data_IF_508600594250
#
_entry.id   IF_508600594250
#
_cell.length_a   1.000
_cell.length_b   1.000
_cell.length_c   1.000
_cell.angle_alpha   90.00
_cell.angle_beta   90.00
_cell.angle_gamma   90.00
#
_symmetry.space_group_name_H-M   'P 1'
#
loop_
_entity.id
_entity.type
_entity.pdbx_description
1 polymer ?
#
# COMPACT_ATOMS: atom_id res chain seq x y z
N UNK A 1 -23.90 20.85 0.08
CA UNK A 1 -23.16 21.22 1.52
C UNK A 1 -21.75 21.33 0.84
N UNK A 2 -21.62 22.54 1.71
CA UNK A 2 -20.18 22.48 1.16
C UNK A 2 -19.11 21.69 1.47
N UNK A 3 -17.29 21.64 1.57
CA UNK A 3 -16.61 20.65 2.11
C UNK A 3 -16.67 21.12 3.76
N UNK A 4 -16.98 22.11 4.09
CA UNK A 4 -17.00 22.41 5.48
C UNK A 4 -18.00 21.66 5.82
N UNK A 5 -19.03 22.06 5.73
CA UNK A 5 -20.42 21.30 6.17
C UNK A 5 -20.28 19.90 5.85
N UNK A 6 -20.06 18.98 4.74
CA UNK A 6 -19.69 17.65 4.87
C UNK A 6 -18.88 17.20 6.23
N UNK A 7 -17.39 17.85 6.64
CA UNK A 7 -16.52 17.62 8.07
C UNK A 7 -17.65 17.64 9.11
N UNK A 8 -18.18 18.57 9.18
CA UNK A 8 -18.82 19.08 10.69
C UNK A 8 -19.97 17.72 10.47
N UNK A 9 -20.78 17.74 9.28
CA UNK A 9 -22.17 16.50 9.51
C UNK A 9 -21.44 15.22 10.03
N UNK A 10 -20.21 14.62 9.91
CA UNK A 10 -20.02 13.10 9.80
C UNK A 10 -20.87 12.39 9.47
N UNK A 11 -21.58 11.11 10.03
CA UNK A 11 -22.76 10.56 9.39
C UNK A 11 -24.05 11.28 9.04
N UNK A 12 -24.52 11.50 7.50
CA UNK A 12 -25.69 11.98 7.48
C UNK A 12 -26.73 11.63 8.08
N UNK A 13 -27.72 12.60 8.21
CA UNK A 13 -28.82 13.27 9.02
C UNK A 13 -30.07 12.01 8.16
N UNK A 14 -29.95 11.77 7.16
CA UNK A 14 -30.44 11.43 6.52
C UNK A 14 -29.68 9.80 5.33
N UNK A 15 -30.54 9.03 4.86
CA UNK A 15 -29.91 7.66 4.36
C UNK A 15 -29.70 8.36 2.79
N UNK A 16 -28.08 8.53 2.06
CA UNK A 16 -27.42 9.23 1.10
C UNK A 16 -28.34 7.88 -0.05
N UNK A 17 -28.18 8.65 -1.20
CA UNK A 17 -28.47 7.64 -2.01
C UNK A 17 -27.18 6.43 -2.66
N UNK A 18 -27.94 5.57 -3.01
CA UNK A 18 -26.73 4.27 -3.05
C UNK A 18 -25.39 4.64 -4.48
N UNK A 19 -24.40 4.66 -3.75
CA UNK A 19 -23.44 5.01 -5.00
C UNK A 19 -23.16 4.38 -5.64
N UNK A 20 -23.04 4.23 -6.90
CA UNK A 20 -22.28 2.98 -8.02
C UNK A 20 -20.68 3.33 -8.19
N UNK A 21 -20.38 1.57 -8.33
CA UNK A 21 -18.67 1.65 -8.15
C UNK A 21 -18.63 2.24 -9.50
N UNK A 22 -17.52 2.91 -10.24
CA UNK A 22 -16.72 3.54 -11.14
C UNK A 22 -15.99 2.50 -11.60
N UNK A 23 -16.41 2.31 -12.47
CA UNK A 23 -15.60 1.14 -13.85
C UNK A 23 -14.12 1.38 -13.81
N UNK A 24 -13.07 0.51 -14.25
CA UNK A 24 -11.70 1.31 -14.44
C UNK A 24 -11.05 1.66 -13.26
N UNK A 25 -11.00 2.00 -12.06
CA UNK A 25 -10.09 2.29 -10.76
C UNK A 25 -9.82 1.28 -10.20
N UNK A 26 -8.36 1.53 -9.74
CA UNK A 26 -7.11 0.38 -9.05
C UNK A 26 -7.84 -0.18 -7.63
N UNK A 27 -8.86 -0.89 -8.21
CA UNK A 27 -9.50 -1.61 -6.90
C UNK A 27 -8.50 -2.73 -6.06
N UNK A 28 -8.72 -2.61 -4.53
CA UNK A 28 -7.98 -3.85 -3.64
C UNK A 28 -8.55 -5.03 -4.29
N UNK A 29 -7.42 -6.16 -4.49
CA UNK A 29 -7.81 -7.61 -4.97
C UNK A 29 -9.20 -8.18 -3.37
N UNK A 30 -10.27 -8.76 -4.07
CA UNK A 30 -10.69 -9.37 -2.82
C UNK A 30 -10.28 -10.38 -2.19
N UNK A 31 -11.26 -9.80 -0.70
CA UNK A 31 -10.69 -10.13 0.08
C UNK A 31 -10.60 -12.36 0.70
N UNK A 32 -9.97 -12.90 1.44
CA UNK A 32 -10.63 -14.32 1.69
C UNK A 32 -11.73 -14.60 2.23
N UNK A 33 -12.94 -15.24 2.11
CA UNK A 33 -13.81 -15.67 2.42
C UNK A 33 -13.64 -16.30 3.20
N UNK A 34 -13.23 -15.90 4.83
CA UNK A 34 -12.93 -17.25 5.78
C UNK A 34 -13.74 -17.36 7.12
N UNK A 35 -14.99 -15.82 7.10
CA UNK A 35 -16.21 -15.73 8.13
C UNK A 35 -16.75 -17.10 8.05
N UNK A 36 -17.47 -17.60 9.20
CA UNK A 36 -18.61 -18.43 9.14
C UNK A 36 -20.24 -17.75 9.14
N UNK A 37 -21.14 -18.58 8.83
CA UNK A 37 -22.60 -17.84 8.46
C UNK A 37 -22.32 -16.54 10.08
N UNK A 38 -22.72 -17.27 11.07
CA UNK A 38 -22.55 -16.70 12.51
C UNK A 38 -21.76 -15.19 12.40
N UNK A 39 -20.64 -15.48 11.72
CA UNK A 39 -19.63 -14.34 11.94
C UNK A 39 -19.65 -13.95 10.50
N UNK A 40 -20.15 -13.81 9.59
CA UNK A 40 -20.67 -13.02 8.65
C UNK A 40 -21.81 -11.99 8.95
N UNK A 41 -22.76 -12.34 9.96
CA UNK A 41 -24.03 -11.95 10.75
C UNK A 41 -23.46 -10.97 11.62
N UNK A 42 -22.60 -11.38 12.41
CA UNK A 42 -21.86 -10.65 13.38
C UNK A 42 -20.95 -8.89 12.54
N UNK A 43 -20.09 -9.51 11.21
CA UNK A 43 -19.90 -8.60 10.86
C UNK A 43 -20.97 -7.37 10.66
N UNK A 44 -22.01 -8.07 9.97
CA UNK A 44 -23.04 -6.97 9.39
C UNK A 44 -23.44 -6.29 10.82
N UNK A 45 -24.01 -7.29 12.10
CA UNK A 45 -24.13 -6.09 12.77
C UNK A 45 -22.71 -5.35 13.25
N UNK A 46 -22.02 -5.52 13.02
CA UNK A 46 -20.85 -4.66 13.45
C UNK A 46 -20.84 -3.54 12.49
N UNK A 47 -20.94 -3.42 11.35
CA UNK A 47 -20.91 -2.51 10.60
C UNK A 47 -22.20 -1.51 10.95
N UNK A 48 -23.47 -2.06 11.38
CA UNK A 48 -24.95 -1.45 11.69
C UNK A 48 -24.46 -0.18 12.94
N UNK A 49 -23.85 -0.95 13.81
CA UNK A 49 -23.66 0.18 14.72
C UNK A 49 -23.27 1.72 14.74
N UNK A 50 -22.63 1.83 13.28
CA UNK A 50 -22.51 3.17 12.73
C UNK A 50 -23.47 3.81 12.72
N UNK A 51 -24.62 3.33 12.48
CA UNK A 51 -25.83 3.57 12.15
C UNK A 51 -27.40 3.72 12.37
N UNK A 52 -28.07 4.72 12.67
CA UNK A 52 -29.29 5.07 13.11
C UNK A 52 -30.22 3.58 12.66
N UNK A 53 -30.74 2.87 13.84
CA UNK A 53 -31.82 1.75 13.83
C UNK A 53 -33.01 1.80 12.63
N UNK A 54 -33.32 3.07 12.03
CA UNK A 54 -34.54 3.39 10.90
C UNK A 54 -33.71 2.51 9.99
N UNK A 55 -32.19 2.64 9.27
CA UNK A 55 -31.75 2.55 8.05
C UNK A 55 -31.33 0.57 8.14
N UNK A 56 -31.27 0.42 9.61
CA UNK A 56 -30.45 -1.20 9.34
C UNK A 56 -31.25 -2.35 8.49
N UNK A 57 -32.34 -2.37 8.25
CA UNK A 57 -33.25 -3.02 6.80
C UNK A 57 -32.20 -2.82 5.75
N UNK A 58 -32.34 -1.35 5.21
CA UNK A 58 -31.64 -1.63 3.91
C UNK A 58 -30.32 -1.53 3.99
N UNK A 59 -29.29 -1.39 4.88
CA UNK A 59 -27.63 -1.34 4.86
C UNK A 59 -27.68 -2.73 5.49
N UNK A 60 -28.26 -3.56 6.23
CA UNK A 60 -27.63 -4.84 6.16
C UNK A 60 -27.62 -6.05 5.25
N UNK A 61 -28.97 -5.55 3.81
CA UNK A 61 -28.81 -6.03 2.74
C UNK A 61 -27.27 -5.62 1.99
N UNK A 62 -27.22 -4.27 1.86
CA UNK A 62 -26.11 -4.12 1.25
C UNK A 62 -24.41 -4.21 2.01
N UNK A 63 -24.94 -4.20 3.10
CA UNK A 63 -23.32 -4.56 3.36
C UNK A 63 -22.68 -5.99 3.57
N UNK A 64 -24.10 -7.11 3.60
CA UNK A 64 -23.98 -8.27 3.47
C UNK A 64 -23.41 -8.50 1.33
N UNK A 65 -24.29 -7.45 1.01
CA UNK A 65 -23.42 -7.48 -1.10
C UNK A 65 -21.84 -6.98 -0.63
N UNK A 66 -21.94 -6.27 -0.10
CA UNK A 66 -20.49 -5.62 -0.07
C UNK A 66 -19.19 -7.08 0.17
N UNK A 67 -19.36 -7.24 1.56
CA UNK A 67 -18.76 -8.39 2.37
C UNK A 67 -19.11 -10.00 1.32
N UNK A 68 -19.78 -10.02 0.46
CA UNK A 68 -20.22 -11.34 -0.68
C UNK A 68 -18.96 -10.93 -1.76
N UNK A 69 -19.16 -9.74 -2.34
CA UNK A 69 -18.23 -9.25 -3.56
C UNK A 69 -17.05 -9.03 -3.32
N UNK A 70 -16.06 -8.44 -1.87
CA UNK A 70 -15.29 -7.89 -1.91
C UNK A 70 -14.74 -8.29 -0.69
N UNK A 71 -14.97 -8.92 0.33
CA UNK A 71 -14.79 -9.68 1.91
C UNK A 71 -14.54 -8.59 2.41
N UNK A 72 -15.17 -7.61 2.53
CA UNK A 72 -14.96 -6.47 3.40
C UNK A 72 -16.25 -5.92 3.40
N UNK A 73 -16.83 -4.84 4.43
CA UNK A 73 -17.60 -3.64 4.17
C UNK A 73 -16.74 -2.31 4.23
N UNK A 74 -17.17 -1.60 3.47
CA UNK A 74 -16.17 -0.19 3.29
C UNK A 74 -16.77 0.65 3.24
N UNK A 75 -18.62 0.24 2.94
CA UNK A 75 -19.36 1.50 3.20
C UNK A 75 -19.68 2.28 2.31
N UNK A 76 -19.04 2.29 1.01
CA UNK A 76 -19.20 3.13 -0.08
C UNK A 76 -20.28 3.94 -0.49
N UNK A 77 -21.48 3.92 -0.21
CA UNK A 77 -22.62 4.66 0.36
C UNK A 77 -21.94 6.14 0.74
N UNK A 78 -21.33 6.09 1.62
CA UNK A 78 -20.98 6.71 2.76
C UNK A 78 -19.79 7.68 2.72
N UNK A 79 -18.96 7.52 1.33
CA UNK A 79 -17.59 8.21 1.16
C UNK A 79 -18.15 9.70 0.51
N UNK A 80 -17.56 10.29 0.89
CA UNK A 80 -17.57 12.16 0.64
C UNK A 80 -17.47 12.18 -1.05
N UNK A 81 -18.69 13.27 -1.50
CA UNK A 81 -18.31 13.85 -2.76
C UNK A 81 -17.30 14.87 -3.28
N UNK A 82 -16.68 15.56 -1.96
CA UNK A 82 -15.37 16.41 -2.44
C UNK A 82 -14.07 15.68 -2.62
N UNK A 83 -12.98 16.26 -3.52
CA UNK A 83 -12.26 15.64 -4.03
C UNK A 83 -10.97 15.47 -2.64
N UNK A 84 -10.70 14.15 -2.68
CA UNK A 84 -10.03 13.70 -1.79
C UNK A 84 -8.48 14.06 -1.76
N UNK A 85 -7.88 15.03 -1.29
CA UNK A 85 -6.61 15.72 -1.19
C UNK A 85 -6.29 16.51 -0.10
N UNK A 86 -4.57 16.76 0.41
CA UNK A 86 -4.34 17.65 1.45
C UNK A 86 -4.80 19.10 1.05
N UNK A 87 -5.61 19.63 1.71
CA UNK A 87 -5.85 20.97 1.19
C UNK A 87 -5.18 21.93 2.36
N UNK A 88 -4.94 23.19 2.28
CA UNK A 88 -4.77 24.38 2.68
C UNK A 88 -4.91 23.93 4.10
N UNK A 89 -4.46 24.34 5.30
CA UNK A 89 -4.77 23.99 6.90
C UNK A 89 -5.66 24.37 7.07
N UNK A 90 -6.11 26.37 6.36
CA UNK A 90 -7.34 26.93 6.77
C UNK A 90 -8.57 26.75 6.23
N UNK A 91 -8.75 26.01 4.81
CA UNK A 91 -9.39 24.93 4.68
C UNK A 91 -10.83 24.46 5.64
N UNK A 92 -9.99 23.57 6.71
CA UNK A 92 -10.41 22.69 7.68
C UNK A 92 -11.40 23.49 8.72
N UNK A 93 -12.61 23.43 8.86
CA UNK A 93 -13.13 23.75 9.86
C UNK A 93 -12.90 22.94 11.37
N UNK A 94 -11.65 22.94 11.51
CA UNK A 94 -11.63 22.62 13.04
C UNK A 94 -11.24 23.75 13.79
N UNK A 95 -11.50 23.96 15.28
CA UNK A 95 -11.28 24.80 16.39
C UNK A 95 -10.12 24.87 17.01
N UNK A 96 -9.13 23.41 16.71
CA UNK A 96 -7.59 23.71 16.68
C UNK A 96 -7.07 23.61 15.48
N UNK A 97 -5.74 24.12 15.32
CA UNK A 97 -5.01 23.97 14.66
C UNK A 97 -4.07 22.52 14.32
N UNK A 98 -3.77 22.35 15.35
CA UNK A 98 -3.25 20.31 15.55
C UNK A 98 -4.48 19.56 14.58
N UNK A 99 -5.76 19.71 14.88
CA UNK A 99 -6.44 18.93 14.36
C UNK A 99 -6.85 19.12 12.96
N UNK A 100 -6.58 20.28 12.36
CA UNK A 100 -6.44 20.79 11.32
C UNK A 100 -5.50 20.11 10.45
N UNK A 101 -4.21 19.90 11.13
CA UNK A 101 -2.85 19.03 10.70
C UNK A 101 -3.26 17.95 10.50
N UNK A 102 -4.19 17.28 11.01
CA UNK A 102 -4.25 16.03 11.31
C UNK A 102 -5.21 15.19 10.41
N UNK A 103 -6.84 16.15 10.22
CA UNK A 103 -7.04 16.21 9.18
C UNK A 103 -6.73 16.02 7.39
N UNK A 104 -5.76 17.06 7.37
CA UNK A 104 -4.89 17.25 6.17
C UNK A 104 -3.85 16.13 6.03
N UNK A 105 -3.23 15.66 7.09
CA UNK A 105 -2.67 14.41 6.85
C UNK A 105 -3.19 12.96 6.12
N UNK A 106 -4.33 12.70 6.77
CA UNK A 106 -5.69 11.71 6.78
C UNK A 106 -5.74 11.82 5.24
N UNK A 107 -6.34 13.37 4.59
CA UNK A 107 -7.01 13.21 3.26
C UNK A 107 -5.26 12.79 2.10
N UNK A 108 -4.39 13.40 3.12
CA UNK A 108 -3.17 13.00 2.22
C UNK A 108 -2.95 10.96 1.72
N UNK A 109 -3.31 10.70 3.03
CA UNK A 109 -2.96 8.85 3.15
C UNK A 109 -4.26 8.94 2.11
N UNK A 110 -4.99 9.01 1.81
CA UNK A 110 -6.36 8.97 1.01
C UNK A 110 -6.11 9.75 -0.75
N UNK A 111 -5.25 10.58 -0.65
CA UNK A 111 -5.59 10.87 -1.72
C UNK A 111 -5.16 10.25 -3.20
N UNK A 112 -5.70 10.07 -3.96
CA UNK A 112 -5.75 9.38 -5.24
C UNK A 112 -4.01 9.29 -5.66
N UNK A 113 -3.87 10.29 -5.42
CA UNK A 113 -2.31 10.57 -6.63
C UNK A 113 -1.50 9.93 -5.73
N UNK A 114 -1.35 9.74 -4.35
CA UNK A 114 -0.67 9.07 -2.92
C UNK A 114 -1.13 7.81 -2.97
N UNK A 115 -2.11 7.71 -2.49
CA UNK A 115 -3.14 5.85 -2.25
C UNK A 115 -3.13 5.25 -3.15
N UNK A 116 -2.44 3.71 -2.78
CA UNK A 116 -2.56 2.62 -4.10
C UNK A 116 -4.13 2.24 -4.20
N UNK A 117 -4.88 2.12 -3.30
CA UNK A 117 -6.45 2.09 -3.52
C UNK A 117 -7.15 2.81 -2.56
N UNK A 118 -7.74 4.00 -2.87
CA UNK A 118 -8.16 5.04 -2.37
C UNK A 118 -9.52 5.20 -1.66
N UNK A 119 -9.87 4.04 -2.43
CA UNK A 119 -11.52 3.77 -2.00
C UNK A 119 -11.94 3.13 -1.17
N UNK A 120 -11.14 1.94 -1.08
CA UNK A 120 -11.04 0.95 0.05
C UNK A 120 -10.17 1.40 1.22
N UNK A 121 -9.74 2.39 1.00
CA UNK A 121 -8.84 3.43 2.11
C UNK A 121 -7.74 2.71 2.11
N UNK A 122 -6.71 2.26 1.45
CA UNK A 122 -5.63 1.45 1.60
C UNK A 122 -4.64 2.59 0.72
N UNK A 123 -3.42 3.04 1.91
CA UNK A 123 -2.65 4.11 1.44
C UNK A 123 -1.02 3.00 0.57
N UNK A 124 -0.62 1.97 1.57
CA UNK A 124 0.18 1.03 0.84
C UNK A 124 0.43 -0.37 1.10
N UNK A 125 1.29 -1.56 0.34
CA UNK A 125 1.39 -2.03 1.00
C UNK A 125 0.42 -3.42 0.42
N UNK A 126 -0.48 -3.02 -0.30
CA UNK A 126 -1.37 -3.87 -0.61
C UNK A 126 -2.94 -3.87 -0.07
N UNK A 127 -2.72 -3.79 1.37
CA UNK A 127 -3.57 -3.78 2.62
C UNK A 127 -3.31 -2.59 3.87
N UNK A 128 -2.46 -1.91 3.95
CA UNK A 128 -2.29 -0.94 4.52
C UNK A 128 -3.11 0.24 4.38
N UNK A 129 -4.14 0.34 5.72
CA UNK A 129 -5.05 1.27 5.88
C UNK A 129 -5.58 2.26 6.71
N UNK A 130 -5.86 3.34 6.22
CA UNK A 130 -6.32 4.13 6.97
C UNK A 130 -7.49 4.26 8.22
N UNK A 131 -8.60 3.39 7.43
CA UNK A 131 -9.89 2.87 8.28
C UNK A 131 -10.22 1.77 7.62
N UNK A 132 -11.07 1.43 8.16
CA UNK A 132 -11.78 0.15 7.64
C UNK A 132 -12.73 0.24 6.79
N UNK A 133 -13.47 1.62 6.80
CA UNK A 133 -14.56 2.08 6.31
C UNK A 133 -14.66 3.46 6.28
N UNK A 134 -15.92 3.93 5.57
CA UNK A 134 -16.01 5.28 5.32
C UNK A 134 -16.68 6.00 6.37
N UNK A 135 -17.26 5.21 6.98
CA UNK A 135 -18.02 5.65 8.07
C UNK A 135 -17.10 5.83 9.79
N UNK A 136 -15.92 5.35 10.13
CA UNK A 136 -15.07 6.04 10.83
C UNK A 136 -14.36 6.77 10.22
N UNK A 137 -14.19 7.17 8.63
CA UNK A 137 -13.50 7.89 8.44
C UNK A 137 -14.21 9.59 8.52
N UNK A 138 -15.87 9.43 8.01
CA UNK A 138 -16.48 10.64 8.55
C UNK A 138 -16.61 11.15 9.88
N UNK A 139 -16.43 10.01 10.77
CA UNK A 139 -16.47 10.64 12.05
C UNK A 139 -15.15 10.58 12.46
N UNK A 140 -14.43 9.92 12.63
CA UNK A 140 -13.12 10.98 12.99
C UNK A 140 -12.84 11.93 12.23
N UNK A 141 -13.31 12.60 10.72
CA UNK A 141 -13.46 14.16 10.50
C UNK A 141 -14.26 15.32 11.23
N UNK A 142 -15.30 14.16 11.37
CA UNK A 142 -16.23 15.43 12.33
C UNK A 142 -15.22 15.34 13.72
N UNK A 143 -15.16 14.71 14.44
CA UNK A 143 -14.25 14.56 15.76
C UNK A 143 -13.20 15.73 15.98
N UNK A 144 -12.22 15.28 14.59
CA UNK A 144 -11.15 16.18 14.61
C UNK A 144 -11.77 18.06 14.26
N UNK A 145 -12.71 18.39 13.53
CA UNK A 145 -13.19 19.55 13.29
C UNK A 145 -13.94 20.23 14.80
N UNK A 146 -14.47 19.37 15.47
CA UNK A 146 -14.97 19.80 16.69
C UNK A 146 -14.52 19.56 17.90
N UNK A 147 -13.09 19.31 18.29
CA UNK A 147 -12.79 18.85 19.42
C UNK A 147 -11.57 20.39 20.01
N UNK A 148 -11.84 20.22 21.33
CA UNK A 148 -10.79 21.65 21.74
C UNK A 148 -9.46 20.95 21.83
N UNK A 149 -8.55 21.56 22.58
CA UNK A 149 -7.45 21.24 22.68
C UNK A 149 -6.89 20.99 24.19
N UNK A 150 -8.43 20.45 24.63
CA UNK A 150 -8.32 19.58 26.38
C UNK A 150 -8.88 18.51 25.44
N UNK A 151 -8.72 17.94 24.78
CA UNK A 151 -9.71 16.61 24.45
C UNK A 151 -8.08 16.41 23.37
N UNK A 152 -8.44 14.34 23.68
CA UNK A 152 -7.65 13.79 22.98
C UNK A 152 -8.88 12.49 22.16
N UNK A 153 -8.49 12.44 20.75
CA UNK A 153 -9.39 11.27 19.94
C UNK A 153 -8.62 9.90 19.84
N UNK A 154 -9.68 8.80 20.83
CA UNK A 154 -8.79 7.47 20.73
C UNK A 154 -9.29 6.79 19.70
N UNK A 155 -8.30 6.25 19.56
CA UNK A 155 -8.75 5.52 17.73
C UNK A 155 -8.13 4.18 18.12
N UNK A 156 -9.31 3.58 17.62
CA UNK A 156 -8.72 1.92 17.71
C UNK A 156 -9.08 0.87 16.55
N UNK A 157 -7.69 0.99 16.10
CA UNK A 157 -7.75 -0.02 14.97
C UNK A 157 -8.81 0.68 13.30
N UNK A 158 -8.34 2.37 13.65
CA UNK A 158 -9.70 2.88 12.56
C UNK A 158 -11.31 3.44 13.27
N UNK A 159 -11.31 2.67 14.27
CA UNK A 159 -12.54 3.10 15.01
C UNK A 159 -12.32 4.28 15.78
N UNK A 160 -13.21 5.60 15.54
CA UNK A 160 -13.55 6.36 16.43
C UNK A 160 -13.80 6.57 18.02
N UNK A 161 -13.11 5.83 18.51
CA UNK A 161 -14.02 5.32 20.29
C UNK A 161 -14.31 6.52 20.95
N UNK A 162 -13.93 7.91 20.64
CA UNK A 162 -14.47 8.98 20.61
C UNK A 162 -13.37 10.13 21.53
N UNK A 163 -14.12 11.44 22.03
CA UNK A 163 -13.38 12.46 22.34
C UNK A 163 -13.27 12.51 24.02
N UNK A 164 -12.13 12.42 24.64
CA UNK A 164 -12.01 12.10 26.33
C UNK A 164 -11.28 13.71 26.58
N UNK A 165 -11.49 14.17 27.89
CA UNK A 165 -10.88 15.20 28.39
C UNK A 165 -9.64 14.77 28.30
N UNK A 166 -8.51 15.84 28.15
CA UNK A 166 -7.24 15.73 28.24
C UNK A 166 -6.37 16.93 28.70
N UNK A 167 -5.37 17.12 28.70
CA UNK A 167 -4.36 18.48 28.82
C UNK A 167 -3.90 18.98 27.55
N UNK A 168 -3.72 20.37 27.64
CA UNK A 168 -3.73 21.03 26.35
C UNK A 168 -2.07 20.86 25.86
N UNK A 169 -1.19 20.06 26.56
CA UNK A 169 0.25 19.40 26.12
C UNK A 169 0.39 17.84 25.70
N UNK A 170 -1.34 17.20 25.93
CA UNK A 170 -1.28 16.29 25.27
C UNK A 170 -1.48 15.98 24.20
N UNK A 171 -1.43 14.57 23.57
CA UNK A 171 -1.70 14.15 21.87
C UNK A 171 -2.98 14.33 21.53
N UNK A 172 -3.26 14.77 20.27
CA UNK A 172 -4.73 14.99 20.11
C UNK A 172 -5.88 14.08 19.62
N UNK A 173 -4.57 12.97 19.04
CA UNK A 173 -5.41 11.57 18.67
C UNK A 173 -3.62 10.76 19.32
N UNK A 174 -4.37 9.22 19.84
CA UNK A 174 -3.68 8.40 20.28
C UNK A 174 -4.53 7.05 19.31
N UNK A 175 -3.70 6.52 18.57
CA UNK A 175 -3.80 5.46 17.71
C UNK A 175 -3.49 3.88 18.15
N UNK A 176 -3.96 2.88 17.70
CA UNK A 176 -3.99 1.97 17.91
C UNK A 176 -4.07 1.00 16.36
N UNK A 177 -3.46 0.25 15.72
CA UNK A 177 -3.64 -0.60 14.69
C UNK A 177 -3.38 -2.16 14.48
N UNK A 178 -4.39 -3.07 14.55
CA UNK A 178 -3.78 -4.18 14.41
C UNK A 178 -3.44 -4.89 15.93
N UNK A 179 -4.04 -4.31 17.00
CA UNK A 179 -2.80 -4.69 18.66
C UNK A 179 -4.00 -6.21 18.73
N UNK A 180 -3.58 -7.23 19.25
CA UNK A 180 -4.27 -8.16 19.34
C UNK A 180 -3.23 -9.16 20.64
N UNK A 181 -4.58 -10.02 21.16
CA UNK A 181 -3.61 -10.52 21.79
C UNK A 181 -2.62 -11.79 21.42
N UNK A 182 -1.33 -12.03 21.92
CA UNK A 182 -0.83 -12.89 20.82
C UNK A 182 -1.01 -14.17 20.15
N UNK A 183 -1.81 -15.06 21.23
CA UNK A 183 -2.27 -16.21 20.71
C UNK A 183 -3.05 -16.49 19.40
N UNK A 184 -3.64 -14.77 18.94
CA UNK A 184 -4.69 -14.72 18.48
C UNK A 184 -4.08 -13.68 16.83
N UNK A 185 -2.82 -13.55 16.89
CA UNK A 185 -2.08 -12.49 15.99
C UNK A 185 -1.96 -13.16 14.40
N UNK A 186 -2.42 -14.20 14.47
CA UNK A 186 -1.77 -15.34 13.05
C UNK A 186 -2.17 -14.44 11.94
N UNK A 187 -2.41 -14.81 10.53
CA UNK A 187 -2.60 -14.26 9.51
C UNK A 187 -4.12 -14.49 8.99
N UNK A 188 -4.71 -15.43 9.33
CA UNK A 188 -6.00 -16.05 9.19
C UNK A 188 -6.99 -15.47 10.23
N UNK A 189 -6.46 -15.29 11.28
CA UNK A 189 -6.80 -14.60 12.57
C UNK A 189 -6.82 -13.06 12.34
N UNK A 190 -5.84 -12.43 12.00
CA UNK A 190 -6.27 -10.73 11.52
C UNK A 190 -6.88 -10.51 10.18
N UNK A 191 -7.17 -11.82 9.13
CA UNK A 191 -7.90 -11.24 7.99
C UNK A 191 -9.77 -11.86 8.94
N UNK A 192 -9.49 -12.49 9.63
CA UNK A 192 -11.00 -12.88 9.84
C UNK A 192 -11.49 -11.51 10.67
N UNK A 193 -10.82 -10.93 11.93
CA UNK A 193 -10.88 -10.17 12.60
C UNK A 193 -11.32 -8.49 12.06
N UNK A 194 -10.18 -8.66 10.56
CA UNK A 194 -10.62 -7.13 9.76
C UNK A 194 -11.92 -7.11 9.46
N UNK A 195 -12.08 -8.38 8.70
CA UNK A 195 -13.55 -8.69 7.95
C UNK A 195 -14.80 -8.41 9.16
N UNK A 196 -15.00 -8.78 10.57
CA UNK A 196 -15.46 -8.99 11.58
C UNK A 196 -15.77 -6.95 11.84
N UNK A 197 -14.53 -6.33 11.24
CA UNK A 197 -15.28 -5.02 11.46
C UNK A 197 -14.46 -4.24 13.05
N UNK A 198 -13.07 -5.38 13.09
CA UNK A 198 -12.75 -5.40 14.80
C UNK A 198 -11.17 -4.99 15.00
N UNK A 199 -10.66 -4.92 13.87
CA UNK A 199 -9.28 -4.77 13.60
C UNK A 199 -8.81 -4.31 12.42
N UNK A 200 -7.58 -3.46 12.11
CA UNK A 200 -6.82 -3.81 10.67
C UNK A 200 -6.01 -3.24 10.97
N UNK A 201 -4.83 -3.58 9.60
CA UNK A 201 -3.50 -3.30 8.99
C UNK A 201 -3.08 -2.00 9.18
N UNK A 202 -2.56 -1.03 10.40
CA UNK A 202 -2.10 0.00 9.61
C UNK A 202 -0.65 0.62 8.68
N UNK A 203 -0.10 -0.57 8.94
CA UNK A 203 1.08 -0.60 8.01
C UNK A 203 2.03 -0.12 9.16
N UNK A 204 3.05 0.80 8.92
CA UNK A 204 3.37 2.29 9.75
C UNK A 204 2.97 3.46 9.58
N UNK A 205 3.25 4.00 8.81
CA UNK A 205 2.34 5.48 7.73
C UNK A 205 0.88 5.43 7.53
N UNK A 206 0.27 4.51 6.91
CA UNK A 206 -0.91 4.50 6.78
C UNK A 206 -1.90 4.11 7.74
N UNK A 207 -1.78 3.96 8.54
CA UNK A 207 -2.90 3.54 10.03
C UNK A 207 -2.45 4.70 11.20
N UNK A 208 -1.21 5.97 10.65
CA UNK A 208 -0.74 6.89 11.27
C UNK A 208 -1.09 7.98 11.27
N UNK A 209 -1.22 8.25 9.76
CA UNK A 209 -1.69 9.35 8.84
C UNK A 209 -0.49 10.31 8.20
N UNK A 210 0.93 9.86 7.92
CA UNK A 210 1.73 10.17 7.59
C UNK A 210 2.80 9.50 6.77
N UNK A 211 1.99 9.20 5.74
CA UNK A 211 2.51 8.83 4.57
C UNK A 211 2.59 9.70 3.58
N UNK A 212 3.46 10.26 3.42
CA UNK A 212 4.26 10.96 2.30
C UNK A 212 4.43 10.81 0.46
N UNK A 213 4.23 9.78 -0.12
CA UNK A 213 4.52 9.08 -0.84
C UNK A 213 5.89 8.69 -0.94
N UNK A 214 6.87 7.91 -2.50
CA UNK A 214 7.20 6.90 -2.17
C UNK A 214 8.47 7.52 -1.76
N UNK A 215 8.47 8.80 -1.33
CA UNK A 215 10.07 9.64 -1.09
C UNK A 215 11.18 9.32 -0.28
N UNK A 216 10.02 9.27 0.64
CA UNK A 216 11.26 8.71 2.55
C UNK A 216 11.94 7.24 1.81
N UNK A 217 10.80 6.48 0.70
CA UNK A 217 11.95 5.59 0.59
C UNK A 217 12.69 5.64 -0.50
N UNK A 218 13.04 6.26 -1.55
CA UNK A 218 13.65 6.60 -2.32
C UNK A 218 15.14 6.78 -1.23
N UNK A 219 15.03 8.20 0.37
CA UNK A 219 16.08 8.41 0.90
C UNK A 219 16.34 6.83 1.54
N UNK A 220 15.51 6.18 2.34
CA UNK A 220 16.20 5.13 2.91
C UNK A 220 17.35 4.22 2.07
N UNK A 221 16.45 3.73 0.82
CA UNK A 221 17.36 3.25 -0.40
C UNK A 221 18.59 3.65 -0.80
N UNK A 222 18.62 5.04 -0.93
CA UNK A 222 19.92 5.24 -1.40
C UNK A 222 20.98 5.61 -0.14
N UNK A 223 20.29 5.63 1.32
CA UNK A 223 21.48 5.57 2.35
C UNK A 223 21.80 3.68 2.20
N UNK A 224 21.07 2.77 2.07
CA UNK A 224 21.47 1.48 1.91
C UNK A 224 22.27 1.23 1.36
N UNK A 225 22.33 1.96 -0.31
CA UNK A 225 23.10 1.28 -1.55
C UNK A 225 24.17 1.91 -0.85
N UNK A 226 24.78 3.17 -0.48
CA UNK A 226 25.47 3.87 -0.29
C UNK A 226 26.26 3.44 1.02
N UNK A 227 25.48 2.68 2.18
CA UNK A 227 26.29 2.04 2.71
C UNK A 227 26.87 0.53 2.44
N UNK A 228 26.11 -0.31 1.68
CA UNK A 228 26.77 -0.94 0.84
C UNK A 228 27.53 -1.37 0.49
N UNK A 229 27.70 -0.21 -0.44
CA UNK A 229 28.78 0.22 -1.56
C UNK A 229 29.72 0.83 -0.55
N UNK A 230 30.21 1.36 0.29
CA UNK A 230 31.31 1.58 1.46
C UNK A 230 31.71 0.43 2.56
N UNK A 231 30.96 -0.51 2.08
CA UNK A 231 30.95 -1.61 3.25
C UNK A 231 32.16 -2.85 1.91
N UNK A 232 31.30 -2.67 0.26
CA UNK A 232 32.21 -3.67 0.07
C UNK A 232 33.45 -3.33 -1.01
N UNK A 233 33.43 -1.89 -0.96
CA UNK A 233 34.29 -1.27 -1.78
C UNK A 233 35.58 -0.58 -1.30
N UNK A 234 36.54 -0.50 -1.80
CA UNK A 234 37.54 -0.02 -1.15
C UNK A 234 37.66 1.68 -1.08
N UNK A 235 38.45 2.12 -0.48
CA UNK A 235 38.49 3.44 -0.05
C UNK A 235 38.86 4.49 -0.83
N UNK A 236 39.13 3.87 -2.31
CA UNK A 236 39.59 5.21 -3.00
C UNK A 236 38.49 4.63 -4.65
N UNK A 237 37.60 3.30 -4.32
CA UNK A 237 36.60 3.16 -4.90
C UNK A 237 35.05 3.97 -4.73
N UNK A 238 34.82 4.16 -5.93
CA UNK A 238 33.34 4.95 -6.11
C UNK A 238 32.23 3.52 -6.84
N UNK A 239 31.06 3.68 -6.56
CA UNK A 239 29.66 3.35 -7.04
C UNK A 239 29.48 2.98 -8.73
N UNK A 240 30.78 4.48 -9.43
CA UNK A 240 30.07 4.38 -11.13
C UNK A 240 30.71 3.66 -11.82
N UNK A 241 29.78 2.67 -12.20
CA UNK A 241 30.18 1.80 -13.29
C UNK A 241 30.04 0.12 -12.50
N UNK A 242 29.09 0.24 -11.40
CA UNK A 242 29.01 -0.80 -10.89
C UNK A 242 27.58 -0.75 -10.63
N UNK A 243 27.41 -2.12 -10.43
CA UNK A 243 26.08 -2.84 -10.89
C UNK A 243 25.04 -2.94 -9.42
N UNK A 244 24.14 -2.44 -9.35
CA UNK A 244 22.91 -3.35 -8.42
C UNK A 244 21.89 -3.81 -9.23
N UNK A 245 21.74 -4.95 -8.59
CA UNK A 245 20.67 -5.72 -9.19
C UNK A 245 19.61 -6.06 -8.69
N UNK A 246 18.43 -5.59 -8.52
CA UNK A 246 17.19 -5.90 -7.72
C UNK A 246 15.88 -6.78 -8.35
N UNK A 247 15.09 -6.40 -8.13
CA UNK A 247 13.42 -7.13 -7.98
C UNK A 247 12.34 -6.00 -7.83
N UNK A 248 11.50 -5.73 -8.78
CA UNK A 248 9.87 -5.20 -8.03
C UNK A 248 10.38 -3.53 -8.66
N UNK A 249 8.95 -3.60 -8.82
CA UNK A 249 9.07 -1.85 -9.26
C UNK A 249 7.40 -1.14 -8.63
N UNK A 250 7.30 -2.37 -7.29
CA UNK A 250 5.74 -1.73 -6.96
C UNK A 250 5.86 -0.65 -6.11
N UNK A 251 4.69 -0.55 -4.83
CA UNK A 251 4.88 0.88 -4.11
C UNK A 251 6.01 1.48 -3.74
N UNK A 252 7.07 0.62 -2.76
CA UNK A 252 8.29 1.01 -2.21
C UNK A 252 9.65 0.36 -3.13
N UNK A 253 9.01 -0.69 -4.03
CA UNK A 253 9.94 -1.15 -4.80
C UNK A 253 10.85 -0.12 -6.18
N UNK A 254 9.84 0.18 -6.49
CA UNK A 254 9.75 1.16 -7.25
C UNK A 254 10.84 2.89 -7.42
N UNK A 255 11.20 2.98 -5.55
CA UNK A 255 12.07 3.73 -5.77
C UNK A 255 13.18 3.16 -5.67
N UNK A 256 13.99 2.05 -6.45
CA UNK A 256 15.13 1.37 -5.87
C UNK A 256 15.71 2.06 -7.12
N UNK A 257 15.32 2.16 -8.15
CA UNK A 257 16.43 2.20 -9.39
C UNK A 257 16.37 3.95 -8.93
N UNK A 258 15.78 5.24 -8.66
CA UNK A 258 16.57 6.19 -8.47
C UNK A 258 17.13 6.25 -6.92
N UNK A 259 17.25 5.79 -6.49
CA UNK A 259 18.10 5.38 -5.55
C UNK A 259 19.47 5.26 -5.72
N UNK A 260 19.64 4.24 -6.63
CA UNK A 260 20.94 4.02 -7.57
C UNK A 260 21.38 5.10 -8.44
N UNK A 261 20.22 5.79 -9.13
CA UNK A 261 21.02 6.73 -9.79
C UNK A 261 21.38 8.08 -9.12
N UNK A 262 20.74 8.16 -7.50
CA UNK A 262 21.42 9.17 -6.56
C UNK A 262 22.43 8.77 -5.65
N UNK A 263 22.88 7.70 -5.67
CA UNK A 263 23.66 6.81 -5.11
C UNK A 263 24.96 6.57 -6.12
N UNK A 264 24.67 6.96 -7.38
CA UNK A 264 25.92 7.01 -8.82
C UNK A 264 26.43 5.41 -9.36
N UNK A 265 25.26 4.81 -9.01
CA UNK A 265 25.13 3.18 -9.90
C UNK A 265 24.91 2.99 -11.23
N UNK A 266 24.85 1.77 -11.25
CA UNK A 266 23.75 1.24 -12.84
C UNK A 266 22.73 0.85 -11.70
N UNK A 267 21.78 1.19 -12.17
CA UNK A 267 20.76 -0.18 -11.39
C UNK A 267 19.58 -0.94 -12.51
N UNK A 268 19.68 -2.15 -12.10
CA UNK A 268 18.62 -3.06 -12.74
C UNK A 268 17.93 -3.49 -12.07
N UNK A 269 16.71 -3.47 -12.40
CA UNK A 269 15.27 -4.05 -11.44
C UNK A 269 14.21 -4.27 -12.44
N UNK A 270 14.32 -5.71 -11.98
CA UNK A 270 13.05 -6.52 -13.09
C UNK A 270 11.81 -6.25 -12.17
N UNK A 271 10.77 -6.37 -13.47
CA UNK A 271 9.59 -6.38 -12.73
C UNK A 271 8.53 -6.96 -13.66
N UNK A 272 7.75 -8.05 -13.26
CA UNK A 272 7.25 -8.90 -14.37
C UNK A 272 5.64 -8.12 -14.53
N UNK A 273 5.26 -6.94 -14.09
CA UNK A 273 4.12 -6.27 -14.10
C UNK A 273 4.88 -5.27 -14.98
N UNK A 274 4.02 -5.27 -16.68
CA UNK A 274 4.79 -4.67 -17.81
C UNK A 274 4.16 -2.69 -17.06
N UNK A 275 2.61 -2.97 -16.30
CA UNK A 275 1.87 -1.83 -15.94
C UNK A 275 2.40 -0.80 -15.03
N UNK A 276 3.44 -1.73 -13.52
CA UNK A 276 4.16 -1.17 -12.61
C UNK A 276 5.45 -0.87 -13.02
N UNK A 277 6.23 -1.17 -14.09
CA UNK A 277 7.34 -0.98 -14.93
C UNK A 277 7.30 0.69 -15.30
N UNK A 278 6.13 0.30 -16.45
CA UNK A 278 6.03 1.74 -17.48
C UNK A 278 5.59 2.83 -16.91
N UNK A 279 4.81 2.58 -15.67
CA UNK A 279 4.38 3.48 -14.76
C UNK A 279 5.72 4.55 -13.97
N UNK A 280 6.43 3.21 -13.61
CA UNK A 280 7.70 4.49 -13.11
C UNK A 280 8.24 4.54 -14.03
N UNK A 281 8.78 4.42 -15.37
CA UNK A 281 8.91 4.95 -16.25
C UNK A 281 8.97 6.13 -16.76
N UNK A 282 7.36 6.46 -16.83
CA UNK A 282 6.54 7.49 -16.93
C UNK A 282 6.34 8.75 -15.49
N UNK A 283 6.94 7.72 -14.63
CA UNK A 283 7.18 8.85 -13.35
C UNK A 283 8.62 9.63 -13.38
N UNK A 284 9.70 9.14 -14.12
CA UNK A 284 11.11 9.86 -13.73
C UNK A 284 11.70 9.26 -13.13
N UNK A 285 11.40 7.71 -12.91
CA UNK A 285 11.98 6.78 -11.78
C UNK A 285 12.74 6.03 -12.27
N UNK A 286 12.78 5.18 -13.69
CA UNK A 286 13.34 4.95 -13.97
C UNK A 286 14.20 5.69 -15.57
N UNK A 287 15.32 5.41 -16.10
CA UNK A 287 15.92 5.82 -17.27
C UNK A 287 15.94 5.17 -18.25
N UNK A 288 15.63 4.14 -18.30
CA UNK A 288 15.05 2.94 -19.41
C UNK A 288 14.22 2.21 -19.26
N UNK A 289 13.30 1.78 -19.90
CA UNK A 289 12.72 0.91 -20.21
C UNK A 289 13.22 -0.58 -21.25
N UNK A 290 13.19 -1.50 -20.60
CA UNK A 290 13.75 -2.60 -21.74
C UNK A 290 12.81 -3.99 -21.50
N UNK A 291 12.24 -4.76 -22.24
CA UNK A 291 11.52 -6.29 -22.79
C UNK A 291 12.96 -7.41 -23.10
N UNK A 292 13.48 -7.21 -23.50
CA UNK A 292 14.25 -7.63 -24.38
C UNK A 292 15.30 -7.94 -23.59
N UNK A 293 15.97 -9.13 -23.49
CA UNK A 293 17.22 -9.42 -22.46
C UNK A 293 18.40 -9.10 -23.23
N UNK A 294 18.22 -9.47 -24.36
CA UNK A 294 19.96 -8.92 -25.56
C UNK A 294 19.96 -7.78 -25.13
N UNK A 295 19.26 -6.76 -25.55
CA UNK A 295 19.18 -5.59 -25.61
C UNK A 295 19.52 -5.41 -24.12
N UNK A 296 18.89 -5.77 -22.85
CA UNK A 296 19.70 -5.36 -21.38
C UNK A 296 21.23 -5.65 -21.56
N UNK A 297 21.35 -7.10 -21.23
CA UNK A 297 22.46 -7.04 -21.86
C UNK A 297 23.89 -6.02 -22.37
N UNK A 298 23.24 -6.02 -23.55
CA UNK A 298 24.33 -5.06 -24.49
C UNK A 298 24.31 -3.53 -23.32
N UNK A 299 23.44 -3.03 -23.47
CA UNK A 299 23.07 -1.70 -22.56
C UNK A 299 23.30 -1.45 -21.23
N UNK A 300 23.89 -2.83 -19.91
CA UNK A 300 24.28 -2.91 -19.18
C UNK A 300 26.11 -2.89 -19.24
N UNK A 301 26.58 -3.87 -20.23
CA UNK A 301 27.72 -3.62 -20.60
C UNK A 301 28.12 -2.01 -21.13
N UNK A 302 27.52 -1.79 -22.13
CA UNK A 302 28.08 -0.32 -22.25
C UNK A 302 28.04 0.38 -21.37
N UNK A 303 26.64 0.51 -20.16
CA UNK A 303 27.06 1.50 -19.21
C UNK A 303 28.36 1.18 -18.18
N UNK A 304 28.24 0.13 -17.96
CA UNK A 304 29.87 -0.71 -17.21
C UNK A 304 31.07 0.29 -17.69
N UNK A 305 30.97 -0.10 -19.05
CA UNK A 305 33.05 0.73 -19.85
C UNK A 305 32.08 1.53 -19.53
N UNK A 306 31.12 2.69 -19.98
CA UNK A 306 31.29 3.91 -19.73
C UNK A 306 31.13 4.79 -17.84
N UNK A 307 31.61 3.45 -16.91
CA UNK A 307 31.13 4.51 -15.84
C UNK A 307 29.89 5.23 -15.20
N UNK A 308 28.88 4.82 -15.82
CA UNK A 308 27.81 5.63 -16.35
C UNK A 308 27.04 5.29 -14.74
N UNK A 309 25.89 6.49 -14.49
CA UNK A 309 24.78 6.13 -13.72
C UNK A 309 23.46 6.05 -14.50
N UNK A 310 23.06 5.16 -14.48
CA UNK A 310 21.63 5.31 -15.50
C UNK A 310 20.58 3.68 -14.82
N UNK A 311 19.95 4.00 -15.10
CA UNK A 311 18.74 2.93 -14.08
C UNK A 311 17.62 2.09 -15.38
N UNK A 312 17.91 0.71 -15.22
CA UNK A 312 16.86 -0.15 -16.06
C UNK A 312 15.89 -0.41 -15.36
N UNK A 313 14.59 -0.52 -15.92
CA UNK A 313 13.65 -1.70 -15.66
C UNK A 313 13.56 -2.75 -16.78
N UNK A 314 13.71 -3.88 -16.29
CA UNK A 314 13.74 -5.16 -17.25
C UNK A 314 12.13 -5.30 -16.92
N UNK A 315 11.45 -5.75 -18.00
CA UNK A 315 9.66 -6.19 -18.14
C UNK A 315 9.98 -7.64 -18.23
N UNK A 316 10.03 -8.29 -16.92
CA UNK A 316 10.49 -10.10 -17.08
C UNK A 316 11.02 -10.29 -15.76
N UNK A 317 11.31 -11.57 -15.48
CA UNK A 317 11.52 -12.40 -13.90
C UNK A 317 12.93 -11.73 -13.35
N UNK A 318 13.23 -11.72 -12.32
CA UNK A 318 14.44 -11.20 -11.72
C UNK A 318 15.25 -12.06 -12.42
N UNK A 319 14.83 -13.63 -11.92
CA UNK A 319 15.40 -15.30 -11.89
C UNK A 319 16.49 -15.06 -13.68
N UNK A 320 15.23 -15.21 -14.33
CA UNK A 320 16.09 -15.00 -16.16
C UNK A 320 17.46 -14.03 -15.95
N UNK A 321 17.22 -13.04 -15.45
CA UNK A 321 18.43 -11.73 -15.34
C UNK A 321 19.48 -12.27 -14.53
N UNK A 322 19.32 -12.41 -13.39
CA UNK A 322 20.74 -13.47 -12.77
C UNK A 322 21.49 -14.57 -13.62
N UNK A 323 20.95 -15.56 -14.34
CA UNK A 323 21.09 -16.39 -15.02
C UNK A 323 21.55 -15.71 -16.09
N UNK A 324 20.97 -15.43 -16.58
CA UNK A 324 21.58 -14.49 -18.27
C UNK A 324 22.66 -13.65 -17.26
N UNK A 325 22.87 -13.09 -16.29
CA UNK A 325 24.25 -12.28 -16.19
C UNK A 325 25.09 -12.98 -15.55
N UNK A 326 24.99 -14.16 -14.97
CA UNK A 326 25.94 -15.57 -14.74
C UNK A 326 26.51 -15.69 -16.29
N UNK A 327 25.76 -16.11 -16.99
CA UNK A 327 26.20 -16.43 -18.40
C UNK A 327 27.41 -15.81 -18.84
N UNK A 328 26.51 -14.42 -18.93
CA UNK A 328 27.61 -13.26 -19.71
C UNK A 328 28.68 -13.03 -19.07
N UNK A 329 28.93 -13.14 -17.93
CA UNK A 329 29.97 -12.90 -16.86
C UNK A 329 29.61 -11.57 -16.70
N UNK A 330 28.74 -10.88 -15.94
CA UNK A 330 28.52 -9.68 -16.04
C UNK A 330 28.66 -9.62 -14.41
N UNK A 331 29.65 -9.42 -14.03
CA UNK A 331 29.68 -8.84 -12.27
C UNK A 331 28.58 -7.86 -11.60
N UNK A 332 28.02 -8.39 -10.45
CA UNK A 332 26.78 -7.77 -10.00
C UNK A 332 27.58 -7.56 -9.09
N UNK A 333 27.79 -6.14 -8.20
CA UNK A 333 28.28 -5.56 -6.97
C UNK A 333 27.59 -5.71 -5.99
N UNK A 334 26.04 -4.93 -6.19
CA UNK A 334 25.07 -5.79 -4.96
C UNK A 334 24.15 -6.22 -5.34
N UNK A 335 23.70 -7.26 -4.58
CA UNK A 335 22.48 -8.30 -5.10
C UNK A 335 21.51 -7.63 -4.16
N UNK A 336 20.17 -7.54 -4.05
CA UNK A 336 18.78 -7.47 -3.84
C UNK A 336 17.76 -7.77 -4.04
N UNK A 337 16.45 -8.18 -3.70
CA UNK A 337 15.40 -8.66 -4.02
C UNK A 337 14.25 -7.95 -3.27
N UNK A 338 13.08 -6.97 -3.26
CA UNK A 338 12.35 -6.62 -2.87
C UNK A 338 11.03 -6.68 -3.28
N UNK A 339 11.03 -8.35 -4.37
CA UNK A 339 9.21 -9.11 -4.15
C UNK A 339 8.60 -8.97 -3.02
N UNK A 340 7.16 -9.45 -3.13
CA UNK A 340 6.51 -9.13 -1.86
C UNK A 340 6.94 -10.61 -1.51
N UNK A 341 7.32 -11.02 -0.88
CA UNK A 341 7.85 -12.26 -0.21
C UNK A 341 6.90 -12.55 0.97
N UNK A 342 6.54 -11.39 1.71
CA UNK A 342 5.95 -11.42 3.05
C UNK A 342 4.08 -12.41 2.28
N UNK A 343 3.93 -12.25 1.30
CA UNK A 343 2.74 -12.72 0.75
C UNK A 343 2.91 -13.45 -0.64
N UNK A 344 3.52 -14.37 -0.82
CA UNK A 344 4.11 -14.74 -1.73
C UNK A 344 3.04 -15.65 -2.76
N UNK A 345 2.15 -16.35 -1.92
CA UNK A 345 1.31 -17.15 -2.23
C UNK A 345 -0.07 -16.31 -3.04
N UNK A 346 -0.25 -15.27 -3.14
CA UNK A 346 -1.08 -14.20 -3.32
C UNK A 346 -1.07 -13.20 -4.33
N UNK A 347 0.03 -13.49 -5.16
CA UNK A 347 0.59 -12.47 -6.02
C UNK A 347 1.61 -11.54 -5.38
N UNK A 348 2.65 -11.68 -4.74
CA UNK A 348 3.86 -10.63 -3.92
C UNK A 348 5.15 -11.59 -4.79
N UNK A 349 4.99 -13.18 -5.27
CA UNK A 349 6.00 -13.41 -6.06
C UNK A 349 5.89 -13.93 -7.28
N UNK A 350 5.89 -13.91 -8.52
CA UNK A 350 5.64 -14.46 -9.45
C UNK A 350 6.56 -15.60 -9.77
N UNK A 351 6.27 -16.63 -10.62
CA UNK A 351 7.31 -17.95 -10.76
C UNK A 351 8.51 -17.15 -12.11
N UNK A 352 9.37 -18.23 -12.31
CA UNK A 352 9.81 -17.77 -13.44
C UNK A 352 9.63 -19.16 -14.53
N UNK A 353 9.43 -18.85 -15.71
CA UNK A 353 8.86 -19.79 -16.49
C UNK A 353 7.08 -19.44 -16.93
N UNK A 354 6.68 -18.44 -15.98
CA UNK A 354 4.92 -18.43 -16.29
C UNK A 354 4.89 -16.75 -16.40
N UNK A 355 3.87 -16.21 -17.36
CA UNK A 355 3.61 -15.29 -17.49
C UNK A 355 2.93 -14.64 -16.61
N UNK A 356 3.07 -13.27 -16.40
CA UNK A 356 2.22 -12.33 -15.21
C UNK A 356 0.70 -13.10 -15.47
N UNK A 357 -0.21 -12.69 -16.73
CA UNK A 357 -1.15 -13.26 -17.09
C UNK A 357 -1.54 -14.84 -16.29
N UNK A 358 -0.59 -15.74 -16.67
CA UNK A 358 -1.15 -16.81 -16.41
C UNK A 358 -0.98 -17.00 -14.93
N UNK A 359 0.24 -16.59 -14.39
CA UNK A 359 0.41 -16.14 -12.98
C UNK A 359 -1.00 -15.91 -11.96
N UNK A 360 -1.50 -14.85 -12.59
CA UNK A 360 -2.94 -13.66 -11.74
C UNK A 360 -3.64 -14.63 -12.36
N UNK A 361 -4.17 -15.66 -13.41
CA UNK A 361 -5.17 -16.90 -13.56
C UNK A 361 -4.77 -17.53 -12.68
N UNK A 362 -3.60 -18.48 -12.50
CA UNK A 362 -3.09 -19.52 -11.57
C UNK A 362 -3.48 -19.47 -10.21
N UNK A 363 -3.20 -18.27 -9.59
CA UNK A 363 -3.53 -17.98 -8.57
C UNK A 363 -5.14 -17.94 -8.06
N UNK A 364 -6.45 -17.81 -8.70
CA UNK A 364 -7.18 -17.91 -8.35
C UNK A 364 -7.90 -19.29 -8.92
N UNK A 365 -7.34 -19.71 -9.73
CA UNK A 365 -7.98 -21.17 -10.46
C UNK A 365 -7.09 -22.74 -9.58
N UNK A 366 -5.97 -22.33 -9.67
CA UNK A 366 -5.18 -23.41 -9.18
C UNK A 366 -3.59 -23.10 -7.95
N UNK A 367 -4.49 -22.25 -6.57
CA UNK A 367 -3.39 -21.93 -5.54
C UNK A 367 -2.18 -22.92 -4.83
N UNK A 368 -2.92 -24.30 -5.17
CA UNK A 368 -1.65 -25.32 -4.83
C UNK A 368 -0.62 -25.31 -5.83
N UNK A 369 -0.82 -25.48 -6.90
CA UNK A 369 0.43 -25.48 -8.14
C UNK A 369 0.76 -23.90 -7.98
N UNK A 370 -0.01 -22.87 -8.09
CA UNK A 370 1.11 -21.50 -8.06
C UNK A 370 2.06 -21.33 -6.70
N UNK A 371 1.77 -22.14 -5.55
CA UNK A 371 2.47 -22.23 -4.46
C UNK A 371 3.82 -23.23 -4.79
N UNK A 372 3.36 -24.13 -5.38
CA UNK A 372 4.14 -24.95 -5.82
C UNK A 372 5.35 -24.44 -6.88
N UNK A 373 5.02 -24.18 -7.66
CA UNK A 373 5.52 -22.71 -8.67
C UNK A 373 6.36 -22.34 -8.14
N UNK A 374 6.03 -21.17 -7.29
CA UNK A 374 6.75 -20.37 -6.96
C UNK A 374 7.79 -20.88 -5.89
N UNK A 375 7.98 -21.86 -5.37
CA UNK A 375 9.22 -22.69 -4.67
C UNK A 375 10.00 -23.01 -5.29
N UNK A 376 9.30 -23.57 -6.35
CA UNK A 376 10.32 -23.75 -7.49
C UNK A 376 11.54 -22.53 -7.93
N UNK A 377 10.38 -22.07 -8.42
CA UNK A 377 11.34 -20.56 -8.61
C UNK A 377 12.50 -20.04 -7.61
N UNK A 378 11.87 -20.16 -6.39
CA UNK A 378 12.47 -19.35 -5.54
C UNK A 378 14.10 -20.21 -4.94
N UNK A 379 13.70 -21.47 -5.33
CA UNK A 379 14.91 -22.29 -4.85
C UNK A 379 16.10 -21.99 -5.97
N UNK A 380 15.32 -21.87 -7.99
CA UNK A 380 16.12 -21.40 -8.44
C UNK A 380 16.71 -19.75 -8.00
N UNK A 381 16.08 -18.72 -7.45
CA UNK A 381 16.72 -17.35 -7.57
C UNK A 381 17.68 -17.03 -6.09
N UNK A 382 17.78 -18.35 -5.11
CA UNK A 382 18.89 -18.40 -4.02
C UNK A 382 19.99 -19.34 -4.48
N UNK A 383 19.85 -20.26 -6.00
CA UNK A 383 21.40 -21.00 -6.26
C UNK A 383 21.80 -20.01 -7.01
#
# INVERSE_FOLDING_TARGET
>A
MTFKEQILQGIPSELPQKKQYPEGINRAPKRKDILSAEEKQLAIRNALRYFPKKWHKELAIEFAQELKDFGRIYMYRFKPDYEMYARPISEYPAKTQQAAAIMLMIQNNLNPAVAQHPWELITYGGNGAVFQNWAQYLLTMQYLAIMTDEQTLNMYSGHPMGLFPSSKDAPRVVVTNGLMIPNYSSPDDWERYNALGVTQYGQMTAGSFMYIGPQGIVHGTTITLMNAFRKILKKDENPNGKIFLTAGLGGMSGAQPKAGNIAGCISVAAEVNPKAATKRYEQGWVDVLIDDMDELVAKVKQAQKNNAVVSFAYIGNVVDVWERFYDEEIFVHVGSDQTSLHIPWTGGYYPVGVSYEEANKMIKEQPELFKEKVQESLRRHAS
#
